data_IF_165615803336
#
_entry.id   IF_165615803336
#
_cell.length_a   1.000
_cell.length_b   1.000
_cell.length_c   1.000
_cell.angle_alpha   90.00
_cell.angle_beta   90.00
_cell.angle_gamma   90.00
#
_symmetry.space_group_name_H-M   'P 1'
#
loop_
_entity.id
_entity.type
_entity.pdbx_description
1 polymer ?
#
# COMPACT_ATOMS: atom_id res chain seq x y z
N UNK A 1 -10.50 23.37 24.49
CA UNK A 1 -11.48 23.52 24.17
C UNK A 1 -11.95 21.64 23.66
N UNK A 2 -13.18 21.81 23.97
CA UNK A 2 -14.12 20.33 24.23
C UNK A 2 -13.79 19.79 22.65
N UNK A 3 -13.63 19.19 22.84
CA UNK A 3 -14.22 18.17 20.93
C UNK A 3 -15.69 18.03 20.69
N UNK A 4 -16.22 18.03 21.98
CA UNK A 4 -18.11 17.83 21.40
C UNK A 4 -18.32 18.89 21.25
N UNK A 5 -18.54 19.63 20.58
CA UNK A 5 -19.54 21.15 20.32
C UNK A 5 -21.22 20.27 20.92
N UNK A 6 -22.23 20.23 21.51
CA UNK A 6 -23.04 19.90 21.99
C UNK A 6 -24.32 19.88 21.25
N UNK A 7 -24.07 20.44 20.16
CA UNK A 7 -25.18 20.76 19.07
C UNK A 7 -24.79 20.30 17.35
N UNK A 8 -23.82 18.88 17.51
CA UNK A 8 -24.25 18.46 16.49
C UNK A 8 -25.36 17.44 16.47
N UNK A 9 -26.16 17.44 15.32
CA UNK A 9 -27.20 16.48 14.70
C UNK A 9 -26.54 15.04 14.33
N UNK A 10 -26.98 14.49 15.46
CA UNK A 10 -26.09 13.29 15.74
C UNK A 10 -27.05 12.34 13.87
N UNK A 11 -25.92 12.14 12.76
CA UNK A 11 -25.94 11.67 11.69
C UNK A 11 -25.31 9.89 12.22
N UNK A 12 -26.61 9.21 11.14
CA UNK A 12 -26.11 7.51 11.20
C UNK A 12 -24.35 7.70 10.65
N UNK A 13 -23.75 6.96 11.18
CA UNK A 13 -21.78 6.88 10.70
C UNK A 13 -22.23 5.70 9.20
N UNK A 14 -21.89 6.03 8.25
CA UNK A 14 -21.50 5.09 7.20
C UNK A 14 -21.08 3.77 7.70
N UNK A 15 -21.54 2.63 6.96
CA UNK A 15 -20.21 1.04 6.76
C UNK A 15 -18.69 1.98 5.77
N UNK A 16 -17.88 1.19 6.65
CA UNK A 16 -16.48 1.24 5.61
C UNK A 16 -16.55 -0.13 5.15
N UNK A 17 -15.92 0.10 3.67
CA UNK A 17 -15.85 -1.50 3.33
C UNK A 17 -14.14 -0.51 2.24
N UNK A 18 -13.32 -1.69 3.14
CA UNK A 18 -12.18 -1.55 2.27
C UNK A 18 -11.60 -2.92 1.49
N UNK A 19 -10.72 -2.49 0.15
CA UNK A 19 -10.82 -3.37 -1.10
C UNK A 19 -9.66 -3.25 -1.61
N UNK A 20 -9.10 -4.38 -1.28
CA UNK A 20 -7.69 -4.80 -2.07
C UNK A 20 -7.55 -5.70 -2.83
N UNK A 21 -7.69 -5.68 -4.19
CA UNK A 21 -7.16 -6.50 -5.10
C UNK A 21 -6.79 -7.31 -5.64
N UNK A 22 -5.10 -6.57 -4.40
CA UNK A 22 -3.90 -7.97 -4.81
C UNK A 22 -3.30 -7.34 -3.26
N UNK A 23 -3.68 -8.51 -2.49
CA UNK A 23 -2.83 -8.47 -1.17
C UNK A 23 -1.54 -8.82 -1.25
N UNK A 24 -1.68 -9.79 -2.30
CA UNK A 24 0.16 -9.95 -2.48
C UNK A 24 1.12 -8.81 -3.10
N UNK A 25 0.87 -8.20 -3.35
CA UNK A 25 1.64 -6.67 -3.47
C UNK A 25 2.03 -5.89 -2.26
N UNK A 26 0.71 -6.06 -1.21
CA UNK A 26 0.96 -5.04 -0.13
C UNK A 26 1.98 -6.36 0.51
N UNK A 27 1.75 -7.44 0.83
CA UNK A 27 2.79 -8.81 1.28
C UNK A 27 4.15 -9.10 1.51
N UNK A 28 4.39 -8.25 -0.16
CA UNK A 28 5.49 -8.36 -0.77
C UNK A 28 6.45 -7.31 -0.02
N UNK A 29 5.43 -5.82 -0.11
CA UNK A 29 6.60 -4.88 0.39
C UNK A 29 6.83 -4.51 1.74
N UNK A 30 5.52 -4.71 2.74
CA UNK A 30 5.60 -5.21 4.20
C UNK A 30 4.76 -6.06 5.06
N UNK A 31 4.80 -6.97 4.74
CA UNK A 31 4.10 -7.97 4.94
C UNK A 31 4.14 -8.71 6.72
N UNK A 32 4.49 -8.20 7.07
CA UNK A 32 4.77 -7.82 8.79
C UNK A 32 3.11 -6.95 9.55
N UNK A 33 3.73 -5.67 8.38
CA UNK A 33 2.40 -4.70 9.49
C UNK A 33 0.92 -4.38 8.80
N UNK A 34 1.21 -5.05 7.36
CA UNK A 34 0.05 -5.19 6.84
C UNK A 34 -0.82 -6.53 6.76
N UNK A 35 -0.53 -7.39 7.95
CA UNK A 35 -1.10 -8.93 8.07
C UNK A 35 -1.46 -8.37 9.54
N UNK A 36 -0.96 -7.81 10.67
CA UNK A 36 -0.75 -6.85 11.77
C UNK A 36 -2.10 -6.23 11.21
N UNK A 37 -2.25 -5.56 10.46
CA UNK A 37 -3.43 -4.56 10.58
C UNK A 37 -4.56 -4.98 9.80
N UNK A 38 -4.54 -6.14 8.81
CA UNK A 38 -5.94 -6.98 8.51
C UNK A 38 -6.24 -7.76 9.60
N UNK A 39 -5.44 -7.88 10.74
CA UNK A 39 -5.62 -9.37 11.59
C UNK A 39 -6.23 -8.24 12.68
N UNK A 40 -5.78 -7.14 13.28
CA UNK A 40 -6.63 -6.08 14.23
C UNK A 40 -8.37 -5.41 13.35
N UNK A 41 -7.79 -5.42 12.24
CA UNK A 41 -9.74 -4.72 11.93
C UNK A 41 -10.20 -6.02 11.56
N UNK A 42 -9.94 -7.63 11.22
CA UNK A 42 -10.71 -8.62 11.40
C UNK A 42 -11.14 -8.95 12.21
N UNK A 43 -10.52 -8.61 13.42
CA UNK A 43 -11.12 -9.46 14.98
C UNK A 43 -11.70 -8.02 14.96
N UNK A 44 -11.67 -6.67 14.96
CA UNK A 44 -12.53 -5.55 15.93
C UNK A 44 -13.58 -4.91 14.88
N UNK A 45 -13.71 -5.03 13.49
CA UNK A 45 -14.43 -3.97 12.65
C UNK A 45 -16.35 -4.21 12.63
N UNK A 46 -16.34 -5.98 12.96
CA UNK A 46 -17.67 -6.37 12.73
C UNK A 46 -18.49 -5.34 13.61
N UNK A 47 -18.98 -4.90 15.01
CA UNK A 47 -19.43 -3.71 15.79
C UNK A 47 -19.35 -2.52 15.16
N UNK A 48 -18.93 -2.09 14.77
CA UNK A 48 -18.22 -0.60 14.52
C UNK A 48 -18.79 -0.66 12.94
N UNK A 49 -19.01 -1.62 12.09
CA UNK A 49 -19.44 -1.52 10.77
C UNK A 49 -17.95 -1.10 9.39
N UNK A 50 -17.20 -1.57 9.67
CA UNK A 50 -15.98 -1.82 8.93
C UNK A 50 -16.08 -3.12 8.75
N UNK A 51 -15.83 -3.37 7.34
CA UNK A 51 -15.85 -4.58 6.56
C UNK A 51 -13.93 -4.51 5.48
N UNK A 52 -13.70 -5.87 5.90
CA UNK A 52 -12.70 -6.34 4.12
C UNK A 52 -12.74 -7.09 3.48
N UNK A 53 -12.46 -6.58 2.24
CA UNK A 53 -12.76 -7.51 0.73
C UNK A 53 -10.72 -7.40 0.24
N UNK A 54 -10.60 -8.78 0.46
CA UNK A 54 -9.28 -9.27 -0.13
C UNK A 54 -9.32 -10.00 -1.02
N UNK A 55 -8.89 -9.62 -1.87
CA UNK A 55 -9.01 -10.37 -3.13
C UNK A 55 -6.95 -10.65 -3.64
N UNK A 56 -5.84 -11.39 -4.68
CA UNK A 56 -5.78 -12.08 -5.32
C UNK A 56 -5.13 -13.06 -6.01
N UNK A 57 -4.31 -12.92 -6.68
CA UNK A 57 -4.07 -13.81 -7.67
C UNK A 57 -3.07 -14.60 -7.27
N UNK A 58 -2.34 -14.44 -6.23
CA UNK A 58 -1.11 -15.70 -5.91
C UNK A 58 -1.64 -16.27 -4.77
N UNK A 59 -2.05 -17.49 -4.65
CA UNK A 59 -2.77 -18.42 -2.97
C UNK A 59 -1.47 -19.24 -2.87
N UNK A 60 -0.48 -18.29 -2.06
CA UNK A 60 0.37 -18.77 -1.68
C UNK A 60 0.05 -18.77 0.32
N UNK A 61 0.90 -19.72 0.80
CA UNK A 61 0.87 -19.58 2.13
C UNK A 61 1.71 -18.22 2.52
N UNK A 62 2.48 -17.66 1.72
CA UNK A 62 2.81 -16.18 2.56
C UNK A 62 2.52 -15.06 1.63
N UNK A 63 1.03 -15.60 1.49
CA UNK A 63 0.42 -14.06 0.98
C UNK A 63 -1.28 -14.31 1.67
N UNK A 64 -1.70 -15.96 1.66
CA UNK A 64 -2.83 -16.19 2.67
C UNK A 64 -2.33 -17.25 3.69
N UNK A 65 -1.80 -16.24 4.97
CA UNK A 65 -1.07 -16.72 6.08
C UNK A 65 -2.53 -17.29 7.02
N UNK A 66 -1.89 -18.29 7.71
CA UNK A 66 -2.45 -18.88 9.28
C UNK A 66 -3.21 -17.22 9.89
N UNK A 67 -2.76 -16.52 10.30
CA UNK A 67 -3.19 -15.39 10.86
C UNK A 67 -4.47 -14.96 10.02
N UNK A 68 -4.16 -14.36 8.68
CA UNK A 68 -5.55 -13.95 8.05
C UNK A 68 -6.32 -14.78 7.50
N UNK A 69 -6.18 -16.32 7.47
CA UNK A 69 -7.25 -17.05 7.50
C UNK A 69 -8.01 -17.20 8.97
N UNK A 70 -7.82 -17.46 10.22
CA UNK A 70 -8.06 -17.78 11.25
C UNK A 70 -9.02 -16.07 11.56
N UNK A 71 -9.32 -15.05 11.00
CA UNK A 71 -9.57 -13.79 11.11
C UNK A 71 -10.57 -13.64 9.97
N UNK A 72 -10.34 -14.37 8.80
CA UNK A 72 -11.43 -14.01 7.78
C UNK A 72 -11.70 -15.15 7.27
N UNK A 73 -13.23 -15.66 8.16
CA UNK A 73 -13.80 -16.74 7.86
C UNK A 73 -14.49 -16.97 6.83
N UNK A 74 -14.95 -15.84 6.17
CA UNK A 74 -15.91 -15.94 4.80
C UNK A 74 -14.82 -16.03 2.99
N UNK A 75 -14.63 -16.60 2.66
CA UNK A 75 -13.45 -16.87 1.46
C UNK A 75 -14.73 -17.75 0.37
N UNK A 76 -13.79 -17.31 -0.77
CA UNK A 76 -14.26 -17.12 -2.12
C UNK A 76 -12.74 -17.67 -2.92
N UNK A 77 -12.90 -18.84 -3.67
CA UNK A 77 -12.04 -19.17 -4.49
C UNK A 77 -13.15 -19.30 -6.12
N UNK A 78 -12.18 -18.95 -6.75
CA UNK A 78 -12.54 -19.33 -8.30
C UNK A 78 -11.69 -20.37 -8.76
N UNK A 79 -11.45 -20.30 -10.25
CA UNK A 79 -10.42 -21.33 -10.71
C UNK A 79 -9.42 -20.95 -10.22
N UNK A 80 -8.34 -22.42 -9.49
CA UNK A 80 -6.51 -22.26 -9.19
C UNK A 80 -6.08 -23.18 -9.82
N UNK A 81 -4.71 -23.16 -10.45
CA UNK A 81 -4.13 -24.30 -11.07
C UNK A 81 -4.23 -25.26 -10.45
N UNK A 82 -3.54 -25.32 -8.90
CA UNK A 82 -3.50 -26.70 -8.09
C UNK A 82 -4.32 -27.10 -7.19
N UNK A 83 -4.27 -27.89 -6.60
CA UNK A 83 -5.11 -28.22 -5.40
C UNK A 83 -4.17 -28.21 -4.43
N UNK A 84 -3.04 -27.49 -4.33
CA UNK A 84 -2.26 -26.71 -2.86
C UNK A 84 -2.70 -25.12 -3.19
N UNK A 85 -2.77 -24.97 -4.11
CA UNK A 85 -3.83 -23.75 -4.32
C UNK A 85 -5.25 -23.55 -3.52
N UNK A 86 -6.22 -24.32 -4.07
CA UNK A 86 -7.18 -24.49 -3.64
C UNK A 86 -7.50 -25.06 -2.11
N UNK A 87 -6.27 -25.48 -1.59
CA UNK A 87 -6.25 -25.53 -0.25
C UNK A 87 -5.79 -24.49 0.66
N UNK A 88 -5.21 -24.09 0.17
CA UNK A 88 -4.26 -22.51 0.58
C UNK A 88 -5.47 -21.11 1.17
N UNK A 89 -6.41 -21.31 -0.18
CA UNK A 89 -7.66 -20.49 0.12
C UNK A 89 -8.63 -21.11 1.36
N UNK A 90 -9.14 -22.64 0.67
CA UNK A 90 -10.57 -22.83 1.38
C UNK A 90 -10.04 -24.07 2.61
N UNK A 91 -8.91 -24.17 2.60
CA UNK A 91 -9.28 -25.55 3.20
C UNK A 91 -8.99 -26.78 2.80
N UNK A 92 -9.36 -26.65 1.85
CA UNK A 92 -10.44 -27.88 0.93
C UNK A 92 -9.71 -28.07 -0.61
N UNK A 93 -10.10 -29.26 -0.83
CA UNK A 93 -9.68 -29.70 -2.58
C UNK A 93 -11.26 -28.96 -3.14
N UNK A 94 -11.04 -28.28 -4.43
CA UNK A 94 -12.35 -28.55 -5.45
C UNK A 94 -11.91 -27.30 -6.92
N UNK A 95 -10.93 -26.00 -5.99
CA UNK A 95 -11.18 -24.91 -7.00
C UNK A 95 -10.42 -25.67 -7.89
N UNK A 96 -9.09 -26.29 -8.36
CA UNK A 96 -8.44 -27.06 -9.05
C UNK A 96 -9.41 -27.09 -10.72
N UNK A 97 -10.60 -27.97 -9.65
CA UNK A 97 -11.41 -28.50 -11.14
C UNK A 97 -13.22 -27.13 -11.64
N UNK A 98 -12.95 -26.10 -10.95
CA UNK A 98 -13.58 -25.29 -11.71
C UNK A 98 -13.33 -25.21 -13.07
N UNK A 99 -14.44 -24.62 -13.92
CA UNK A 99 -14.72 -24.06 -14.79
C UNK A 99 -13.93 -22.98 -15.56
N UNK A 100 -13.87 -22.03 -14.79
CA UNK A 100 -13.28 -20.67 -14.75
C UNK A 100 -14.68 -20.05 -14.84
N UNK A 101 -14.36 -18.59 -15.89
CA UNK A 101 -15.65 -17.59 -16.44
C UNK A 101 -16.23 -17.49 -15.57
N UNK A 102 -16.25 -17.20 -13.95
CA UNK A 102 -17.39 -16.94 -13.36
C UNK A 102 -17.76 -18.28 -12.19
N UNK A 103 -17.26 -19.15 -12.14
CA UNK A 103 -17.09 -20.40 -11.36
C UNK A 103 -16.35 -20.53 -10.55
N UNK A 104 -16.80 -20.68 -9.02
CA UNK A 104 -16.34 -20.27 -8.07
C UNK A 104 -16.90 -21.24 -6.86
N UNK A 105 -16.27 -21.48 -5.87
CA UNK A 105 -16.70 -22.05 -4.79
C UNK A 105 -16.61 -21.28 -3.24
N UNK A 106 -17.87 -20.86 -2.34
CA UNK A 106 -17.32 -20.01 -1.41
C UNK A 106 -18.01 -21.34 -0.03
N UNK A 107 -17.03 -20.96 0.85
CA UNK A 107 -17.02 -20.79 1.71
C UNK A 107 -17.56 -19.79 3.19
N UNK A 108 -18.96 -20.49 3.08
CA UNK A 108 -19.88 -19.40 4.40
C UNK A 108 -19.10 -19.65 5.70
N UNK A 109 -18.80 -18.27 6.80
CA UNK A 109 -18.49 -18.21 8.17
C UNK A 109 -18.94 -19.46 8.92
N UNK A 110 -17.96 -19.67 9.85
CA UNK A 110 -19.12 -21.04 10.76
C UNK A 110 -19.48 -22.10 9.78
N UNK A 111 -18.82 -22.74 8.63
CA UNK A 111 -19.69 -23.43 7.83
C UNK A 111 -18.47 -24.56 7.42
N UNK A 112 -18.60 -25.50 7.48
CA UNK A 112 -17.13 -26.80 6.87
C UNK A 112 -17.53 -27.28 5.28
N UNK A 113 -19.05 -27.09 4.97
CA UNK A 113 -19.43 -27.20 3.83
C UNK A 113 -19.12 -25.83 2.31
N UNK A 114 -18.31 -26.17 1.44
CA UNK A 114 -17.98 -25.38 0.18
C UNK A 114 -19.13 -25.33 -0.69
N UNK A 115 -19.60 -24.16 -0.82
CA UNK A 115 -21.31 -24.45 -2.10
C UNK A 115 -20.59 -23.88 -3.51
N UNK A 116 -21.06 -24.53 -4.45
CA UNK A 116 -20.46 -24.11 -5.72
C UNK A 116 -21.77 -22.86 -6.35
N UNK A 117 -20.82 -22.06 -6.37
CA UNK A 117 -21.48 -20.89 -7.19
C UNK A 117 -21.48 -20.40 -8.56
N UNK A 118 -22.54 -19.64 -9.46
CA UNK A 118 -21.79 -19.19 -10.56
C UNK A 118 -21.91 -18.27 -10.51
N UNK A 119 -20.87 -17.04 -10.31
CA UNK A 119 -20.99 -15.66 -10.10
C UNK A 119 -21.38 -15.22 -11.40
N UNK A 120 -21.99 -13.73 -11.36
CA UNK A 120 -22.87 -13.17 -12.60
C UNK A 120 -22.03 -12.86 -13.41
N UNK A 121 -21.90 -12.68 -14.83
CA UNK A 121 -21.26 -11.70 -15.43
C UNK A 121 -21.34 -10.21 -15.52
N UNK A 122 -20.79 -9.05 -14.95
CA UNK A 122 -21.02 -7.80 -15.28
C UNK A 122 -19.63 -7.46 -16.33
N UNK A 123 -20.19 -6.83 -17.31
CA UNK A 123 -19.51 -6.17 -18.68
C UNK A 123 -19.02 -5.01 -18.43
N UNK A 124 -17.54 -4.19 -18.84
CA UNK A 124 -16.81 -3.09 -18.59
C UNK A 124 -18.15 -2.18 -18.90
N UNK A 125 -19.00 -2.46 -19.43
CA UNK A 125 -19.55 -1.38 -20.67
C UNK A 125 -21.08 -0.95 -18.94
N UNK A 126 -21.42 -2.26 -18.64
CA UNK A 126 -22.18 -1.92 -17.56
C UNK A 126 -21.71 -1.42 -16.57
N UNK A 127 -20.67 -1.26 -15.84
CA UNK A 127 -19.75 -1.27 -14.53
C UNK A 127 -19.60 0.52 -15.12
N UNK A 128 -19.08 1.14 -16.18
CA UNK A 128 -19.24 2.18 -16.91
C UNK A 128 -20.59 2.90 -15.99
N UNK A 129 -21.29 2.41 -17.09
CA UNK A 129 -22.91 2.81 -17.26
C UNK A 129 -23.56 3.00 -15.30
N UNK A 130 -23.02 2.41 -14.37
CA UNK A 130 -23.32 2.31 -12.73
C UNK A 130 -22.31 4.07 -11.94
N UNK A 131 -21.30 3.88 -12.74
CA UNK A 131 -20.23 4.44 -12.63
C UNK A 131 -20.60 6.12 -13.13
N UNK A 132 -20.80 6.41 -13.85
CA UNK A 132 -21.64 7.46 -14.46
C UNK A 132 -22.78 7.68 -13.59
N UNK A 133 -23.75 6.94 -13.35
CA UNK A 133 -25.13 7.41 -12.74
C UNK A 133 -24.65 7.48 -11.60
N UNK A 134 -23.44 7.14 -10.75
CA UNK A 134 -23.34 8.16 -9.14
C UNK A 134 -22.65 9.13 -9.78
N UNK A 135 -21.41 9.31 -10.52
CA UNK A 135 -20.83 10.33 -10.67
C UNK A 135 -21.80 11.75 -11.09
N UNK A 136 -23.27 11.06 -11.44
CA UNK A 136 -24.24 12.74 -12.22
C UNK A 136 -25.20 12.79 -10.80
N UNK A 137 -24.90 12.07 -9.54
CA UNK A 137 -25.31 12.28 -8.85
C UNK A 137 -24.77 13.64 -7.61
N UNK A 138 -23.53 13.40 -7.61
CA UNK A 138 -22.66 14.32 -6.84
C UNK A 138 -21.21 13.92 -6.66
N UNK A 139 -19.92 14.85 -6.17
CA UNK A 139 -18.98 14.69 -6.33
C UNK A 139 -18.18 14.02 -5.07
N UNK A 140 -17.06 13.19 -5.44
CA UNK A 140 -16.15 12.56 -4.11
C UNK A 140 -15.38 13.33 -2.87
N UNK A 141 -16.22 13.31 -1.56
CA UNK A 141 -16.14 13.65 -0.90
C UNK A 141 -14.57 12.87 -0.57
N UNK A 142 -13.21 13.43 -0.53
CA UNK A 142 -12.17 12.83 -0.28
C UNK A 142 -11.98 13.17 1.08
N UNK A 143 -11.40 12.25 2.01
CA UNK A 143 -10.29 12.35 3.25
C UNK A 143 -9.71 12.44 3.00
N UNK A 144 -8.65 13.09 2.82
CA UNK A 144 -7.04 13.57 2.46
C UNK A 144 -6.13 13.42 3.36
N UNK A 145 -6.57 12.66 4.62
CA UNK A 145 -5.79 11.84 5.72
C UNK A 145 -5.27 11.03 5.31
N UNK A 146 -6.74 10.34 4.64
CA UNK A 146 -6.24 8.45 4.31
C UNK A 146 -4.76 8.63 2.53
N UNK A 147 -5.14 9.76 1.91
CA UNK A 147 -4.13 9.65 1.13
C UNK A 147 -2.09 10.13 1.06
N UNK A 148 -2.50 10.55 2.76
CA UNK A 148 -1.32 10.96 3.08
C UNK A 148 -0.82 9.57 3.31
N UNK A 149 0.52 9.62 3.19
CA UNK A 149 1.49 8.45 3.33
C UNK A 149 1.21 8.25 4.81
N UNK A 150 1.72 7.27 5.94
CA UNK A 150 1.67 6.37 7.04
C UNK A 150 3.07 7.66 7.27
N UNK A 151 3.03 8.76 8.18
CA UNK A 151 4.41 9.17 8.64
C UNK A 151 5.34 7.92 8.97
N UNK A 152 6.23 7.44 9.20
CA UNK A 152 6.99 6.59 9.12
C UNK A 152 6.36 6.83 11.49
N UNK A 153 6.06 5.72 11.83
CA UNK A 153 5.91 5.64 12.81
C UNK A 153 7.83 5.13 13.42
N UNK A 154 8.70 6.05 13.56
CA UNK A 154 10.25 5.69 13.78
C UNK A 154 10.05 4.88 14.93
N UNK A 155 10.61 3.38 14.21
CA UNK A 155 11.18 2.38 15.02
C UNK A 155 11.56 3.34 16.01
N UNK A 156 11.24 4.24 17.38
CA UNK A 156 12.41 4.23 18.79
C UNK A 156 12.77 3.32 19.42
N UNK A 157 14.02 2.81 18.73
CA UNK A 157 14.77 1.69 19.58
C UNK A 157 15.32 2.87 20.60
N UNK A 158 15.13 2.67 21.44
CA UNK A 158 15.52 3.21 22.60
C UNK A 158 17.38 2.88 22.84
N UNK A 159 17.56 4.16 23.11
CA UNK A 159 19.15 4.46 22.74
C UNK A 159 19.95 5.85 22.38
N UNK A 160 19.88 6.54 23.77
CA UNK A 160 21.01 7.04 24.11
C UNK A 160 20.40 8.52 23.92
N UNK A 161 20.60 9.32 24.50
CA UNK A 161 20.86 11.29 24.65
C UNK A 161 21.48 11.38 23.74
N UNK A 162 20.48 12.77 22.90
CA UNK A 162 21.38 13.43 21.80
C UNK A 162 20.35 14.68 21.49
N UNK A 163 20.36 15.66 22.23
CA UNK A 163 19.92 17.11 21.98
C UNK A 163 20.53 17.80 20.77
N UNK A 164 19.33 18.23 19.64
CA UNK A 164 20.22 19.15 18.88
C UNK A 164 20.08 18.72 17.48
N UNK A 165 19.19 20.07 16.91
CA UNK A 165 19.02 20.15 15.01
C UNK A 165 20.23 19.56 14.88
N UNK A 166 20.34 18.49 13.85
CA UNK A 166 20.81 18.60 12.40
C UNK A 166 20.24 18.18 10.78
N UNK A 167 19.88 19.33 10.38
CA UNK A 167 19.19 18.79 8.70
C UNK A 167 19.57 18.07 7.69
N UNK A 168 20.74 17.61 8.31
CA UNK A 168 21.42 16.70 7.26
C UNK A 168 21.31 15.10 7.02
N UNK A 169 20.56 14.81 6.39
CA UNK A 169 20.31 12.88 6.14
C UNK A 169 22.10 13.06 6.27
N UNK A 170 22.81 11.78 6.69
CA UNK A 170 23.17 11.12 7.13
C UNK A 170 23.80 10.45 5.65
N UNK A 171 22.69 10.00 4.72
CA UNK A 171 23.13 9.51 3.28
C UNK A 171 23.14 10.94 2.16
N UNK A 172 23.18 11.74 2.25
CA UNK A 172 22.49 13.05 1.47
C UNK A 172 23.90 13.11 0.72
N UNK A 173 24.92 13.06 1.17
CA UNK A 173 26.29 13.37 0.11
C UNK A 173 26.57 12.26 -0.49
N UNK A 174 26.55 10.92 -0.12
CA UNK A 174 26.60 9.60 -1.19
C UNK A 174 25.38 9.91 -2.27
N UNK A 175 24.14 10.38 -2.01
CA UNK A 175 22.95 10.47 -2.62
C UNK A 175 23.29 11.34 -3.53
N UNK A 176 23.95 13.19 -3.64
CA UNK A 176 24.60 14.05 -4.19
C UNK A 176 25.11 12.68 -5.05
N UNK A 177 26.50 12.40 -4.82
CA UNK A 177 27.83 12.20 -5.48
C UNK A 177 26.77 11.15 -6.52
N UNK A 178 25.90 9.96 -5.83
CA UNK A 178 25.08 8.97 -6.97
C UNK A 178 24.56 9.70 -8.06
N UNK A 179 23.89 10.65 -7.87
CA UNK A 179 22.88 11.29 -9.06
C UNK A 179 24.05 12.24 -9.83
N UNK A 180 24.71 13.22 -9.65
CA UNK A 180 26.09 13.64 -10.58
C UNK A 180 26.70 12.49 -11.04
N UNK A 181 27.30 11.24 -10.62
CA UNK A 181 27.58 10.15 -11.89
C UNK A 181 26.71 9.69 -12.62
N UNK A 182 25.47 9.51 -12.15
CA UNK A 182 25.09 8.45 -13.40
C UNK A 182 23.81 9.78 -14.29
N UNK A 183 24.15 11.02 -13.60
CA UNK A 183 23.36 12.14 -14.51
C UNK A 183 21.84 12.28 -14.57
N UNK A 184 21.46 11.69 -14.13
CA UNK A 184 19.99 11.01 -13.90
C UNK A 184 19.39 10.94 -12.02
N UNK A 185 18.27 12.01 -11.45
CA UNK A 185 17.86 11.76 -10.30
C UNK A 185 16.55 11.10 -10.08
N UNK A 186 16.67 10.13 -9.75
CA UNK A 186 15.45 9.56 -9.35
C UNK A 186 15.35 8.42 -8.55
N UNK A 187 14.20 7.79 -7.41
CA UNK A 187 13.74 7.37 -6.67
C UNK A 187 14.40 6.13 -6.68
N UNK A 188 13.75 5.43 -7.69
CA UNK A 188 13.99 4.00 -7.76
C UNK A 188 16.08 4.33 -8.22
N UNK A 189 16.81 4.97 -8.22
CA UNK A 189 18.36 4.81 -8.33
C UNK A 189 18.43 4.88 -7.48
N UNK A 190 17.94 6.20 -6.08
CA UNK A 190 18.49 6.06 -5.57
C UNK A 190 18.40 4.73 -4.06
N UNK A 191 17.11 4.01 -3.91
CA UNK A 191 16.40 3.23 -3.11
C UNK A 191 17.30 1.87 -3.61
N UNK A 192 17.66 1.79 -4.56
CA UNK A 192 18.69 0.20 -5.46
C UNK A 192 20.06 0.47 -5.01
N UNK A 193 20.66 2.04 -4.70
CA UNK A 193 22.10 2.17 -4.72
C UNK A 193 22.35 2.13 -2.93
N UNK A 194 21.44 2.96 -2.67
CA UNK A 194 22.11 3.30 -1.13
C UNK A 194 21.03 2.19 -0.16
N UNK A 195 20.31 1.18 -0.85
CA UNK A 195 19.17 0.35 0.31
C UNK A 195 18.21 1.33 0.91
N UNK A 196 18.23 2.16 0.17
CA UNK A 196 17.07 2.98 1.31
C UNK A 196 15.27 2.72 0.83
N UNK A 197 14.59 3.04 1.70
CA UNK A 197 12.91 3.11 1.39
C UNK A 197 12.81 4.01 0.59
N UNK A 198 11.33 3.97 -0.32
CA UNK A 198 11.26 5.12 -1.02
C UNK A 198 10.69 6.59 -0.69
N UNK A 199 10.43 6.85 0.82
CA UNK A 199 10.03 7.62 1.36
C UNK A 199 11.65 8.79 1.38
N UNK A 200 12.43 7.95 2.37
CA UNK A 200 13.81 8.35 2.54
C UNK A 200 14.44 8.83 0.91
N UNK A 201 14.27 8.16 -0.27
CA UNK A 201 15.15 8.65 -1.53
C UNK A 201 14.34 9.70 -2.01
N UNK A 202 12.58 9.66 -2.03
CA UNK A 202 11.99 10.99 -2.49
C UNK A 202 12.70 12.43 -1.30
N UNK A 203 12.71 11.93 -0.41
CA UNK A 203 13.38 13.32 0.83
C UNK A 203 14.64 13.55 -0.13
N UNK A 204 15.43 12.63 0.28
CA UNK A 204 17.07 13.14 -0.52
C UNK A 204 16.75 13.96 -1.92
N UNK A 205 15.57 13.53 -2.84
CA UNK A 205 15.68 14.19 -4.58
C UNK A 205 15.17 15.32 -3.75
N UNK A 206 14.25 15.19 -2.77
CA UNK A 206 13.36 16.72 -2.77
C UNK A 206 14.42 17.87 -1.79
N UNK A 207 15.55 17.40 -1.27
CA UNK A 207 15.98 18.02 -0.56
C UNK A 207 17.90 18.71 -1.51
N UNK A 208 17.58 17.67 -2.69
CA UNK A 208 18.76 17.82 -3.72
C UNK A 208 17.76 19.44 -4.43
N UNK A 209 16.50 19.04 -4.78
CA UNK A 209 15.62 20.17 -5.56
C UNK A 209 15.95 21.63 -4.69
N UNK A 210 15.68 21.48 -3.35
CA UNK A 210 15.78 22.61 -2.45
C UNK A 210 17.05 23.04 -2.60
N UNK A 211 18.56 22.56 -2.64
CA UNK A 211 19.26 22.93 -3.00
C UNK A 211 20.09 23.42 -4.24
N UNK A 212 19.18 23.12 -5.39
CA UNK A 212 19.61 23.28 -6.64
C UNK A 212 20.31 22.53 -7.52
N UNK A 213 20.18 21.35 -6.39
CA UNK A 213 21.46 20.19 -7.47
C UNK A 213 20.60 19.33 -8.51
N UNK A 214 19.05 19.44 -8.22
CA UNK A 214 18.07 18.34 -9.65
C UNK A 214 16.91 19.69 -9.75
N UNK A 215 16.56 19.29 -11.34
CA UNK A 215 15.69 20.17 -11.60
C UNK A 215 14.04 20.18 -10.66
N UNK A 216 13.03 20.35 -11.18
CA UNK A 216 11.72 20.58 -10.48
C UNK A 216 11.28 19.15 -11.37
N UNK A 217 10.30 18.40 -10.70
CA UNK A 217 9.96 17.20 -11.03
C UNK A 217 8.96 17.60 -11.97
N UNK A 218 9.05 16.44 -13.13
CA UNK A 218 8.47 16.22 -14.68
C UNK A 218 7.48 14.98 -14.72
N UNK A 219 6.91 14.86 -14.08
CA UNK A 219 5.63 13.42 -14.21
C UNK A 219 6.50 12.33 -13.20
N UNK A 220 6.44 11.21 -14.03
CA UNK A 220 7.17 10.15 -13.70
C UNK A 220 8.97 10.01 -13.71
N UNK A 221 9.25 10.70 -14.84
CA UNK A 221 10.31 10.92 -15.85
C UNK A 221 11.76 10.95 -14.36
N UNK A 222 12.62 10.29 -14.50
CA UNK A 222 14.18 10.77 -13.41
C UNK A 222 14.00 12.55 -13.54
N UNK A 223 14.74 13.01 -12.73
CA UNK A 223 14.72 14.59 -12.74
C UNK A 223 16.03 15.21 -13.43
N UNK A 224 16.32 15.95 -14.01
CA UNK A 224 17.19 16.50 -14.85
C UNK A 224 18.46 17.00 -13.50
N UNK A 225 19.58 16.79 -13.84
CA UNK A 225 20.44 17.01 -12.89
C UNK A 225 21.05 18.14 -13.43
N UNK A 226 21.25 19.21 -12.67
CA UNK A 226 21.58 20.52 -12.58
C UNK A 226 23.27 21.34 -12.56
N UNK A 227 23.46 20.13 -11.66
CA UNK A 227 25.13 20.77 -11.35
C UNK A 227 26.33 19.59 -12.38
N UNK A 228 27.36 19.88 -12.18
CA UNK A 228 28.16 18.73 -12.74
C UNK A 228 28.74 17.84 -12.05
N UNK A 229 29.64 16.99 -12.22
CA UNK A 229 29.87 15.87 -11.06
C UNK A 229 30.85 15.98 -10.25
N UNK A 230 31.75 17.19 -10.78
CA UNK A 230 33.11 18.27 -9.98
C UNK A 230 32.65 18.75 -9.40
N UNK A 231 31.00 19.62 -8.81
CA UNK A 231 30.82 20.31 -8.28
C UNK A 231 30.66 19.91 -6.72
N UNK A 232 30.79 18.91 -6.58
CA UNK A 232 30.63 18.24 -4.70
C UNK A 232 32.26 18.72 -4.29
N UNK A 233 33.02 18.55 -5.49
CA UNK A 233 34.91 18.49 -4.98
C UNK A 233 35.24 19.97 -5.30
N UNK A 234 34.70 20.70 -5.99
CA UNK A 234 34.76 21.98 -5.62
C UNK A 234 34.18 22.83 -4.59
N UNK A 235 32.62 22.48 -3.90
CA UNK A 235 32.02 22.73 -2.68
C UNK A 235 32.89 22.32 -1.38
N UNK A 236 33.68 20.95 -1.52
CA UNK A 236 34.32 20.74 -0.68
C UNK A 236 35.89 21.44 -0.39
N UNK A 237 36.53 21.69 -1.63
CA UNK A 237 37.62 22.40 -1.67
C UNK A 237 37.44 23.77 -0.81
N UNK A 238 36.06 24.47 -1.43
CA UNK A 238 36.11 26.20 -0.96
C UNK A 238 35.51 25.68 0.32
N UNK A 239 34.98 24.77 1.10
CA UNK A 239 34.52 24.42 2.52
C UNK A 239 35.91 24.47 3.91
N UNK A 240 37.25 24.06 2.99
CA UNK A 240 38.44 24.02 3.66
C UNK A 240 39.11 25.22 3.85
#
# INVERSE_FOLDING_TARGET
PSLFEEDSEHKPLPYIVIILDELADLMMLDGKNVEESITRLAQMARAVGIHLILATQRPSVDVITGLIKANVPSRMSFRVATKVDSRTILDANGSESLLGRGDMLFLAPGSARVQRVHAPLVTEKEIAQVVEFWRSQGEAEYEKKFLEAPKEEGNSVEGGAGDGKDDHDELFEDAVRLVLDFGKASTSLLQRRLRIGYGRAAHLIDLMERDGIVGAADGPKPREVLKRPDWIDEVEQAMR
#
